data_IF_763673619209
#
_entry.id   IF_763673619209
#
_cell.length_a   1.000
_cell.length_b   1.000
_cell.length_c   1.000
_cell.angle_alpha   90.00
_cell.angle_beta   90.00
_cell.angle_gamma   90.00
#
_symmetry.space_group_name_H-M   'P 1'
#
loop_
_entity.id
_entity.type
_entity.pdbx_description
1 polymer ?
#
# COMPACT_ATOMS: atom_id res chain seq x y z
N UNK A 1 -7.88 -1.73 -26.73
CA UNK A 1 -8.37 -1.52 -27.94
C UNK A 1 -7.28 -1.66 -29.47
N UNK A 2 -7.27 -1.96 -30.35
CA UNK A 2 -5.88 -2.92 -31.05
C UNK A 2 -5.36 -1.62 -31.70
N UNK A 3 -4.08 -2.14 -32.31
CA UNK A 3 -3.20 -1.78 -33.19
C UNK A 3 -3.99 -0.91 -35.08
N UNK A 4 -3.53 0.11 -34.87
CA UNK A 4 -4.10 0.39 -36.79
C UNK A 4 -3.08 1.39 -37.62
N UNK A 5 -1.71 0.69 -37.95
CA UNK A 5 -1.03 1.44 -38.67
C UNK A 5 -1.65 2.21 -40.18
N UNK A 6 -1.62 3.43 -40.42
CA UNK A 6 -1.34 3.55 -41.72
C UNK A 6 -0.60 4.42 -42.16
N UNK A 7 0.05 4.72 -43.21
CA UNK A 7 1.09 5.12 -43.64
C UNK A 7 1.41 6.82 -44.12
N UNK A 8 2.04 7.10 -44.18
CA UNK A 8 2.02 8.59 -44.43
C UNK A 8 1.78 9.24 -46.34
N UNK A 9 1.39 9.99 -46.45
CA UNK A 9 1.74 10.88 -47.57
C UNK A 9 2.87 12.25 -47.40
N UNK A 10 3.49 12.46 -48.50
CA UNK A 10 4.91 13.36 -47.98
C UNK A 10 4.37 14.75 -48.85
N UNK A 11 3.76 15.67 -48.51
CA UNK A 11 3.67 16.50 -49.56
C UNK A 11 5.26 17.67 -49.49
N UNK A 12 5.35 17.75 -50.34
CA UNK A 12 6.66 18.92 -50.98
C UNK A 12 5.93 20.29 -50.79
N UNK A 13 7.08 20.99 -49.98
CA UNK A 13 7.14 22.56 -50.39
C UNK A 13 5.91 23.58 -51.08
N UNK A 14 5.33 24.20 -50.66
CA UNK A 14 5.50 25.35 -51.11
C UNK A 14 4.77 26.01 -52.77
N UNK A 15 3.84 26.66 -52.66
CA UNK A 15 3.82 27.68 -53.30
C UNK A 15 2.47 28.50 -53.01
N UNK A 16 2.43 29.95 -53.39
CA UNK A 16 1.42 31.23 -53.11
C UNK A 16 0.23 30.75 -53.74
N UNK A 17 -0.73 31.11 -53.28
CA UNK A 17 -2.17 31.70 -53.96
C UNK A 17 -3.24 32.04 -53.48
N UNK A 18 -3.18 33.64 -52.76
CA UNK A 18 -4.08 34.09 -52.37
C UNK A 18 -5.58 34.10 -53.27
N UNK A 19 -6.50 34.40 -52.98
CA UNK A 19 -7.83 35.18 -53.35
C UNK A 19 -9.04 34.08 -52.98
N UNK A 20 -10.21 34.98 -52.53
CA UNK A 20 -11.69 35.44 -52.65
C UNK A 20 -12.58 34.54 -52.95
N UNK A 21 -13.50 34.16 -52.35
CA UNK A 21 -14.75 35.00 -51.58
C UNK A 21 -15.55 33.98 -51.55
N UNK A 22 -16.16 33.94 -50.04
CA UNK A 22 -17.72 34.13 -49.26
C UNK A 22 -18.47 32.48 -49.60
N UNK A 23 -19.72 32.51 -48.72
CA UNK A 23 -19.83 32.70 -47.75
C UNK A 23 -21.52 31.88 -47.35
N UNK A 24 -21.74 31.62 -46.15
CA UNK A 24 -22.89 31.32 -45.05
C UNK A 24 -23.05 30.03 -45.45
N UNK A 25 -23.40 29.18 -44.36
CA UNK A 25 -24.23 29.22 -43.33
C UNK A 25 -25.45 27.72 -43.14
N UNK A 26 -25.09 27.19 -42.02
CA UNK A 26 -25.49 25.28 -42.22
C UNK A 26 -25.19 25.16 -41.11
N UNK A 27 -26.05 25.21 -39.18
CA UNK A 27 -26.05 25.10 -38.41
C UNK A 27 -26.44 23.72 -38.47
N UNK A 28 -25.55 22.68 -37.14
CA UNK A 28 -26.31 22.12 -35.99
C UNK A 28 -27.04 20.99 -36.52
N UNK A 29 -26.86 19.85 -35.47
CA UNK A 29 -27.31 19.51 -33.96
C UNK A 29 -26.73 18.09 -34.46
N UNK A 30 -26.76 17.53 -32.94
CA UNK A 30 -26.60 17.88 -31.20
C UNK A 30 -25.68 17.12 -30.35
N UNK A 31 -25.25 17.81 -29.66
CA UNK A 31 -25.56 17.87 -28.37
C UNK A 31 -26.18 16.48 -27.99
N UNK A 32 -25.00 16.20 -26.75
CA UNK A 32 -26.02 15.78 -25.38
C UNK A 32 -24.93 15.85 -24.05
N UNK A 33 -24.91 16.79 -23.22
CA UNK A 33 -24.18 16.78 -21.91
C UNK A 33 -24.88 16.50 -21.22
N UNK A 34 -24.62 16.18 -19.75
CA UNK A 34 -25.18 15.86 -18.28
C UNK A 34 -26.17 14.29 -17.71
N UNK A 35 -24.81 14.40 -16.78
CA UNK A 35 -26.09 13.96 -15.58
C UNK A 35 -26.13 15.21 -14.75
N UNK A 36 -27.09 15.85 -14.02
CA UNK A 36 -27.40 15.72 -12.67
C UNK A 36 -29.12 16.32 -12.76
N UNK A 37 -30.30 15.47 -11.92
CA UNK A 37 -31.15 15.83 -11.33
C UNK A 37 -32.84 16.43 -12.11
N UNK A 38 -33.48 15.50 -11.80
CA UNK A 38 -35.12 15.91 -11.66
C UNK A 38 -35.56 16.91 -10.90
N UNK A 39 -36.42 17.04 -10.86
CA UNK A 39 -38.11 16.27 -11.36
C UNK A 39 -39.15 16.11 -11.67
N UNK A 40 -40.14 15.13 -12.12
CA UNK A 40 -41.64 15.20 -11.90
C UNK A 40 -42.16 14.13 -13.30
N UNK A 41 -42.61 13.20 -13.22
CA UNK A 41 -44.16 12.45 -13.57
C UNK A 41 -44.27 11.74 -14.54
N UNK A 42 -44.52 10.68 -14.63
CA UNK A 42 -45.64 9.35 -15.34
C UNK A 42 -45.38 9.02 -16.91
N UNK A 43 -45.58 7.89 -17.46
CA UNK A 43 -46.37 6.95 -17.14
C UNK A 43 -45.85 5.99 -18.40
N UNK A 44 -45.75 4.75 -17.35
CA UNK A 44 -45.59 2.96 -18.55
C UNK A 44 -45.23 2.63 -19.38
N UNK A 45 -43.76 1.64 -19.20
CA UNK A 45 -43.96 0.55 -19.90
C UNK A 45 -44.59 -0.11 -21.55
N UNK A 46 -43.24 -0.43 -21.81
CA UNK A 46 -42.99 -2.13 -22.00
C UNK A 46 -41.68 -2.64 -22.64
N UNK A 47 -41.13 -3.72 -22.81
CA UNK A 47 -40.09 -4.27 -23.24
C UNK A 47 -40.08 -4.79 -24.81
N UNK A 48 -39.46 -4.82 -25.21
CA UNK A 48 -38.98 -5.84 -26.34
C UNK A 48 -36.99 -5.98 -26.79
N UNK A 49 -36.43 -7.18 -26.80
CA UNK A 49 -35.15 -7.08 -26.83
C UNK A 49 -35.71 -7.31 -28.26
N UNK A 50 -34.70 -7.05 -29.29
CA UNK A 50 -34.44 -6.69 -30.53
C UNK A 50 -33.33 -6.80 -31.35
N UNK A 51 -33.05 -8.22 -32.00
CA UNK A 51 -32.13 -8.46 -32.97
C UNK A 51 -31.00 -7.89 -33.40
N UNK A 52 -29.73 -7.97 -33.62
CA UNK A 52 -28.94 -7.46 -34.20
C UNK A 52 -29.27 -7.85 -35.59
N UNK A 53 -29.38 -7.12 -36.76
CA UNK A 53 -29.31 -7.25 -38.09
C UNK A 53 -28.48 -7.60 -39.15
N UNK A 54 -28.69 -8.84 -39.89
CA UNK A 54 -27.91 -9.55 -40.93
C UNK A 54 -27.22 -8.56 -41.88
N UNK A 55 -27.49 -7.19 -41.63
CA UNK A 55 -26.88 -6.46 -42.66
C UNK A 55 -25.65 -6.04 -42.58
N UNK A 56 -24.86 -6.24 -41.37
CA UNK A 56 -23.43 -5.84 -41.62
C UNK A 56 -23.01 -6.73 -41.94
N UNK A 57 -23.38 -8.32 -41.60
CA UNK A 57 -22.27 -9.25 -42.01
C UNK A 57 -22.57 -9.61 -43.31
N UNK A 58 -23.74 -9.13 -44.11
CA UNK A 58 -23.82 -9.29 -46.04
C UNK A 58 -22.63 -8.12 -46.30
N UNK A 59 -22.50 -7.25 -45.63
CA UNK A 59 -21.25 -6.22 -46.71
C UNK A 59 -19.95 -6.76 -46.29
N UNK A 60 -19.76 -6.81 -45.14
CA UNK A 60 -18.09 -7.65 -45.47
C UNK A 60 -18.23 -9.21 -45.96
N UNK A 61 -18.67 -9.88 -46.03
CA UNK A 61 -18.75 -11.12 -47.07
C UNK A 61 -19.06 -10.68 -48.47
N UNK A 62 -19.36 -9.49 -49.11
CA UNK A 62 -19.26 -9.42 -50.64
C UNK A 62 -17.79 -8.80 -50.25
N UNK A 63 -17.41 -7.89 -49.78
CA UNK A 63 -16.24 -6.80 -49.72
C UNK A 63 -14.96 -8.16 -50.20
N UNK A 64 -15.43 -9.05 -48.83
CA UNK A 64 -14.29 -10.68 -49.08
C UNK A 64 -14.34 -11.23 -50.15
N UNK A 65 -15.26 -11.55 -50.91
CA UNK A 65 -15.29 -11.94 -52.26
C UNK A 65 -14.85 -11.10 -53.41
N UNK A 66 -15.10 -9.92 -52.88
CA UNK A 66 -14.58 -9.18 -53.94
C UNK A 66 -13.05 -9.30 -54.09
N UNK A 67 -12.45 -9.36 -52.95
CA UNK A 67 -10.55 -9.30 -52.45
C UNK A 67 -10.46 -10.58 -52.85
N UNK A 68 -10.76 -11.50 -52.83
CA UNK A 68 -10.39 -12.92 -53.08
C UNK A 68 -10.35 -12.96 -54.66
N UNK A 69 -11.29 -12.55 -55.10
CA UNK A 69 -11.53 -12.48 -56.41
C UNK A 69 -10.22 -11.71 -57.66
N UNK A 70 -10.33 -10.64 -57.13
CA UNK A 70 -9.07 -9.67 -57.26
C UNK A 70 -7.35 -10.76 -57.02
N UNK A 71 -7.16 -11.25 -55.79
CA UNK A 71 -6.23 -12.04 -55.84
C UNK A 71 -5.85 -13.37 -56.77
N UNK A 72 -7.18 -13.99 -56.99
CA UNK A 72 -6.85 -14.50 -58.07
C UNK A 72 -6.75 -14.09 -59.40
N UNK A 73 -7.41 -13.18 -59.69
CA UNK A 73 -7.22 -12.48 -61.24
C UNK A 73 -5.46 -11.54 -61.10
N UNK A 74 -5.19 -11.50 -59.98
CA UNK A 74 -3.80 -11.10 -59.63
C UNK A 74 -2.44 -12.22 -59.91
N UNK A 75 -3.14 -13.66 -59.14
CA UNK A 75 -2.38 -14.96 -59.18
C UNK A 75 -2.43 -15.27 -60.82
N UNK A 76 -3.39 -15.03 -61.52
CA UNK A 76 -3.40 -15.64 -62.58
C UNK A 76 -2.85 -14.45 -63.83
N UNK A 77 -2.70 -13.07 -63.85
CA UNK A 77 -1.81 -12.31 -64.17
C UNK A 77 -0.44 -12.55 -64.28
N UNK A 78 0.26 -13.11 -62.45
CA UNK A 78 1.74 -13.13 -62.48
C UNK A 78 2.22 -14.62 -63.11
N UNK A 79 1.24 -15.68 -63.10
CA UNK A 79 1.52 -17.46 -63.56
C UNK A 79 1.26 -16.98 -65.53
N UNK A 80 0.65 -15.70 -65.75
CA UNK A 80 0.49 -15.81 -67.14
C UNK A 80 1.96 -15.25 -67.91
N UNK A 81 2.16 -13.81 -66.89
CA UNK A 81 3.59 -13.39 -66.86
C UNK A 81 4.65 -13.84 -67.05
N UNK A 82 4.75 -14.89 -66.01
CA UNK A 82 5.76 -15.98 -65.30
C UNK A 82 6.41 -17.24 -66.11
N UNK A 83 5.39 -17.24 -67.30
CA UNK A 83 5.34 -18.13 -68.41
C UNK A 83 6.77 -17.57 -69.11
N UNK A 84 8.04 -18.01 -69.20
CA UNK A 84 9.23 -17.95 -70.00
C UNK A 84 8.64 -18.31 -71.18
N UNK A 85 8.38 -17.60 -72.36
CA UNK A 85 8.11 -18.13 -73.39
C UNK A 85 9.24 -18.62 -74.45
N UNK A 86 10.65 -17.99 -73.83
CA UNK A 86 11.45 -18.35 -74.98
C UNK A 86 12.68 -19.75 -73.74
N UNK A 87 13.03 -20.73 -73.82
CA UNK A 87 13.99 -21.44 -73.15
C UNK A 87 15.12 -20.92 -73.62
N UNK A 88 16.14 -21.14 -72.51
CA UNK A 88 17.65 -20.80 -72.78
C UNK A 88 18.02 -21.87 -73.97
N UNK A 89 17.25 -22.72 -74.25
CA UNK A 89 17.99 -23.74 -75.66
C UNK A 89 17.68 -23.27 -76.98
N UNK A 90 16.35 -22.15 -76.81
CA UNK A 90 16.41 -21.47 -78.17
C UNK A 90 17.46 -20.67 -78.29
N UNK A 91 18.28 -20.25 -77.54
CA UNK A 91 19.14 -18.66 -77.45
C UNK A 91 20.68 -19.56 -77.79
N UNK A 92 20.27 -20.92 -77.78
CA UNK A 92 22.21 -21.35 -77.82
C UNK A 92 21.67 -21.81 -79.65
N UNK A 93 20.31 -22.20 -79.70
CA UNK A 93 19.99 -22.74 -81.28
C UNK A 93 20.28 -21.75 -82.18
N UNK A 94 19.85 -20.70 -81.76
CA UNK A 94 20.13 -19.56 -82.53
C UNK A 94 21.37 -18.91 -82.95
N UNK A 95 22.15 -18.91 -81.52
CA UNK A 95 23.79 -18.54 -81.31
C UNK A 95 24.58 -19.43 -82.53
N UNK A 96 24.05 -20.62 -82.70
CA UNK A 96 24.43 -21.69 -83.76
C UNK A 96 24.19 -21.06 -84.80
N UNK A 97 23.09 -21.18 -85.13
CA UNK A 97 22.35 -20.77 -86.66
C UNK A 97 23.03 -19.48 -86.98
N UNK A 98 23.20 -18.69 -86.04
CA UNK A 98 24.08 -17.30 -86.43
C UNK A 98 25.86 -17.56 -86.79
N UNK A 99 26.14 -18.58 -85.92
CA UNK A 99 27.80 -18.79 -86.18
C UNK A 99 28.03 -19.53 -87.91
N UNK A 100 26.94 -20.74 -87.65
CA UNK A 100 26.71 -21.26 -89.11
C UNK A 100 26.48 -21.03 -90.44
N UNK A 101 25.35 -19.37 -90.50
CA UNK A 101 25.49 -18.69 -91.23
C UNK A 101 26.83 -17.73 -91.60
N UNK A 102 27.33 -17.54 -90.08
CA UNK A 102 28.90 -16.64 -90.57
C UNK A 102 29.87 -17.07 -91.62
N UNK A 103 29.70 -18.99 -90.90
CA UNK A 103 30.56 -19.42 -91.76
C UNK A 103 30.46 -19.96 -93.21
N UNK A 104 28.86 -20.07 -93.64
CA UNK A 104 28.64 -19.65 -95.17
C UNK A 104 28.74 -18.67 -95.67
N UNK A 105 28.89 -17.09 -95.10
CA UNK A 105 28.88 -16.41 -95.99
C UNK A 105 30.71 -16.33 -95.94
N UNK A 106 31.77 -17.09 -95.10
CA UNK A 106 33.07 -17.17 -95.67
C UNK A 106 33.30 -17.55 -96.98
N UNK A 107 32.44 -18.69 -96.61
CA UNK A 107 32.32 -19.78 -98.18
C UNK A 107 32.24 -19.45 -98.79
N UNK A 108 31.21 -18.72 -99.41
CA UNK A 108 30.87 -17.72 -100.41
C UNK A 108 31.41 -16.99 -100.80
N UNK A 109 31.78 -16.19 -99.51
CA UNK A 109 33.02 -14.61 -99.96
C UNK A 109 34.35 -15.43 -100.77
N UNK A 110 35.00 -16.50 -100.29
CA UNK A 110 35.99 -16.96 -101.08
C UNK A 110 35.22 -17.76 -102.34
N UNK A 111 34.25 -18.37 -102.98
CA UNK A 111 33.72 -18.83 -104.02
C UNK A 111 33.23 -17.12 -104.98
N UNK A 112 33.29 -16.33 -104.39
CA UNK A 112 33.07 -14.93 -105.07
C UNK A 112 34.60 -14.23 -105.64
N UNK A 113 35.58 -14.53 -104.79
CA UNK A 113 36.70 -14.34 -105.27
C UNK A 113 37.39 -15.09 -106.56
N UNK A 114 37.03 -15.91 -106.94
CA UNK A 114 37.02 -16.68 -108.01
C UNK A 114 35.97 -15.93 -109.14
N UNK A 115 35.21 -15.33 -109.50
CA UNK A 115 34.22 -14.77 -110.25
C UNK A 115 34.75 -13.63 -110.83
N UNK A 116 35.37 -13.13 -112.26
CA UNK A 116 35.56 -11.73 -112.94
C UNK A 116 34.21 -10.69 -113.22
N UNK A 117 34.00 -10.29 -111.10
CA UNK A 117 32.67 -9.29 -111.40
C UNK A 117 33.34 -7.88 -111.40
N UNK A 118 32.61 -6.98 -112.21
CA UNK A 118 32.67 -5.89 -112.58
C UNK A 118 32.46 -4.76 -111.58
N UNK A 119 33.61 -3.70 -110.95
CA UNK A 119 33.96 -3.24 -109.83
C UNK A 119 32.43 -2.68 -108.98
N UNK A 120 31.62 -2.68 -109.28
CA UNK A 120 30.28 -1.45 -108.67
C UNK A 120 29.60 -3.16 -107.74
N UNK A 121 29.80 -3.75 -108.35
CA UNK A 121 29.13 -4.92 -107.48
C UNK A 121 29.78 -5.48 -106.01
N UNK A 122 31.66 -5.50 -106.27
CA UNK A 122 32.12 -5.68 -105.20
C UNK A 122 32.02 -4.59 -104.13
N UNK A 123 31.88 -2.93 -104.71
CA UNK A 123 31.87 -2.05 -103.33
C UNK A 123 30.40 -2.45 -103.13
N UNK A 124 29.56 -2.68 -103.31
CA UNK A 124 28.33 -2.94 -102.49
C UNK A 124 28.54 -4.26 -101.71
N UNK A 125 29.01 -5.45 -102.18
CA UNK A 125 29.53 -6.77 -101.21
C UNK A 125 30.53 -6.05 -100.25
N UNK A 126 31.13 -5.66 -100.46
CA UNK A 126 31.68 -5.04 -99.27
C UNK A 126 31.22 -3.44 -98.41
N UNK A 127 30.64 -2.82 -98.61
CA UNK A 127 29.54 -2.40 -97.53
C UNK A 127 28.68 -3.18 -96.82
N UNK A 128 28.09 -4.18 -97.58
CA UNK A 128 27.26 -5.43 -96.62
C UNK A 128 27.96 -6.18 -95.90
N UNK A 129 29.28 -6.28 -96.26
CA UNK A 129 30.29 -7.16 -95.65
C UNK A 129 30.20 -6.44 -94.23
N UNK A 130 30.77 -4.67 -94.68
CA UNK A 130 31.15 -3.82 -93.10
C UNK A 130 29.96 -4.15 -91.82
N UNK A 131 28.64 -3.69 -92.82
CA UNK A 131 27.32 -3.61 -91.80
C UNK A 131 26.90 -4.77 -91.43
N UNK A 132 27.32 -5.71 -91.96
CA UNK A 132 26.84 -7.30 -91.17
C UNK A 132 28.33 -7.37 -89.67
N UNK A 133 29.50 -7.03 -90.35
CA UNK A 133 30.68 -7.52 -89.01
C UNK A 133 30.27 -6.33 -88.28
N UNK A 134 29.85 -4.80 -88.41
CA UNK A 134 29.47 -3.82 -87.14
C UNK A 134 28.06 -4.16 -86.33
N UNK A 135 27.19 -5.12 -86.88
CA UNK A 135 26.30 -5.50 -86.74
C UNK A 135 26.21 -7.14 -85.79
N UNK A 136 27.30 -7.54 -85.82
CA UNK A 136 28.33 -8.80 -85.65
C UNK A 136 29.04 -8.30 -84.08
N UNK A 137 29.40 -7.45 -84.06
CA UNK A 137 30.33 -6.36 -83.19
C UNK A 137 29.39 -6.12 -82.24
N UNK A 138 28.33 -5.54 -82.73
CA UNK A 138 27.14 -5.29 -81.84
C UNK A 138 26.42 -6.32 -80.98
N UNK A 139 26.32 -7.08 -81.86
CA UNK A 139 25.66 -8.28 -80.74
C UNK A 139 26.27 -9.38 -79.77
N UNK A 140 27.88 -8.92 -79.83
CA UNK A 140 28.62 -9.42 -78.92
C UNK A 140 28.51 -8.58 -77.87
N UNK A 141 28.89 -7.36 -78.08
CA UNK A 141 28.36 -6.66 -77.04
C UNK A 141 27.22 -6.70 -76.20
N UNK A 142 26.31 -6.65 -76.56
CA UNK A 142 25.41 -7.17 -76.36
C UNK A 142 24.99 -8.58 -75.46
N UNK A 143 25.61 -9.14 -76.10
CA UNK A 143 25.88 -10.76 -74.94
C UNK A 143 26.25 -10.50 -74.26
N UNK A 144 27.49 -9.91 -74.42
CA UNK A 144 28.54 -9.49 -72.87
C UNK A 144 27.72 -9.11 -71.65
N UNK A 145 26.65 -8.12 -72.20
CA UNK A 145 26.14 -6.92 -71.30
C UNK A 145 24.97 -7.72 -70.44
N UNK A 146 23.97 -8.75 -71.47
CA UNK A 146 23.41 -9.74 -71.23
C UNK A 146 23.87 -10.75 -70.00
N UNK A 147 25.11 -11.27 -70.28
CA UNK A 147 25.55 -12.16 -69.13
C UNK A 147 26.44 -11.71 -67.78
N UNK A 148 26.27 -10.46 -67.97
CA UNK A 148 26.60 -9.86 -66.56
C UNK A 148 25.59 -9.11 -65.95
N UNK A 149 24.46 -9.07 -67.17
CA UNK A 149 22.63 -9.34 -65.92
C UNK A 149 22.28 -9.98 -65.12
N UNK A 150 22.64 -11.70 -65.95
CA UNK A 150 22.39 -12.94 -65.25
C UNK A 150 23.17 -12.71 -64.21
N UNK A 151 24.64 -12.43 -64.01
CA UNK A 151 25.54 -12.49 -62.81
C UNK A 151 25.16 -11.92 -61.60
N UNK A 152 24.31 -10.81 -61.69
CA UNK A 152 23.79 -9.44 -60.69
C UNK A 152 22.49 -10.19 -60.61
N UNK A 153 21.58 -10.93 -61.16
CA UNK A 153 20.49 -11.38 -61.19
C UNK A 153 20.37 -12.20 -59.95
N UNK A 154 21.45 -13.41 -60.43
CA UNK A 154 22.25 -14.37 -59.71
C UNK A 154 22.32 -14.08 -58.26
N UNK A 155 23.02 -13.31 -57.98
CA UNK A 155 23.71 -12.26 -56.84
C UNK A 155 22.84 -12.18 -55.98
N UNK A 156 21.55 -11.70 -56.68
CA UNK A 156 20.64 -10.81 -56.26
C UNK A 156 19.86 -11.93 -55.55
N UNK A 157 19.29 -13.00 -56.51
CA UNK A 157 18.82 -14.40 -55.82
C UNK A 157 19.37 -14.83 -54.51
N UNK A 158 20.82 -14.64 -54.45
CA UNK A 158 21.40 -15.49 -53.41
C UNK A 158 21.01 -14.82 -51.96
N UNK A 159 21.20 -13.54 -52.09
CA UNK A 159 21.10 -11.84 -51.58
C UNK A 159 19.72 -12.30 -50.75
N UNK A 160 18.60 -12.45 -51.58
CA UNK A 160 17.44 -12.49 -51.27
C UNK A 160 17.04 -13.30 -50.41
N UNK A 161 17.28 -14.89 -50.56
CA UNK A 161 17.08 -16.04 -49.70
C UNK A 161 18.00 -16.27 -48.55
N UNK A 162 19.16 -14.97 -48.43
CA UNK A 162 19.90 -15.05 -47.33
C UNK A 162 19.07 -14.22 -46.38
N UNK A 163 18.24 -13.01 -46.72
CA UNK A 163 17.56 -12.30 -46.01
C UNK A 163 16.37 -12.66 -45.80
N UNK A 164 15.70 -13.45 -46.16
CA UNK A 164 14.66 -14.98 -46.12
C UNK A 164 14.73 -15.54 -44.83
N UNK A 165 16.06 -16.03 -44.93
CA UNK A 165 16.64 -17.00 -43.71
C UNK A 165 16.94 -15.98 -42.31
N UNK A 166 17.53 -14.91 -42.71
CA UNK A 166 17.45 -14.13 -41.26
C UNK A 166 16.35 -13.40 -40.86
N UNK A 167 15.18 -13.13 -41.89
CA UNK A 167 14.02 -12.65 -41.63
C UNK A 167 13.13 -14.07 -40.50
N UNK A 168 13.34 -15.28 -41.12
CA UNK A 168 12.73 -16.58 -40.33
C UNK A 168 13.70 -16.59 -39.24
N UNK A 169 14.73 -16.20 -39.09
CA UNK A 169 15.45 -16.28 -37.51
C UNK A 169 15.12 -15.31 -36.63
N UNK A 170 14.95 -14.12 -37.33
CA UNK A 170 14.51 -13.08 -36.50
C UNK A 170 12.81 -13.27 -35.71
N UNK A 171 12.32 -14.19 -36.78
CA UNK A 171 10.83 -14.15 -36.00
C UNK A 171 11.10 -15.63 -34.96
N UNK A 172 11.79 -16.14 -35.10
CA UNK A 172 11.95 -17.61 -34.35
C UNK A 172 12.42 -16.60 -32.63
N UNK A 173 13.31 -16.04 -32.85
CA UNK A 173 13.42 -15.25 -31.90
C UNK A 173 12.81 -14.26 -31.19
N UNK A 174 11.97 -13.39 -31.88
CA UNK A 174 10.89 -12.42 -31.44
C UNK A 174 9.75 -13.59 -30.78
N UNK A 175 9.26 -14.91 -31.46
CA UNK A 175 8.28 -15.20 -30.80
C UNK A 175 8.68 -16.31 -29.76
N UNK A 176 10.01 -16.44 -29.88
CA UNK A 176 10.42 -17.42 -28.24
C UNK A 176 10.44 -15.76 -26.80
N UNK A 177 11.08 -14.94 -27.68
CA UNK A 177 10.97 -13.33 -26.55
C UNK A 177 9.46 -13.27 -26.05
N UNK A 178 8.78 -13.19 -27.07
CA UNK A 178 7.26 -13.12 -26.59
C UNK A 178 6.73 -14.14 -25.80
N UNK A 179 6.65 -15.44 -26.24
CA UNK A 179 6.42 -16.60 -25.07
C UNK A 179 7.26 -16.43 -23.68
N UNK A 180 8.32 -16.20 -23.34
CA UNK A 180 9.02 -16.15 -21.91
C UNK A 180 8.73 -15.27 -21.57
N UNK A 181 8.36 -14.02 -22.23
CA UNK A 181 8.08 -12.79 -21.37
C UNK A 181 6.25 -12.56 -20.80
N UNK A 182 5.29 -13.09 -21.87
CA UNK A 182 4.57 -13.76 -21.47
C UNK A 182 4.17 -14.95 -20.10
N UNK A 183 5.04 -15.61 -20.13
CA UNK A 183 5.21 -16.70 -19.00
C UNK A 183 5.55 -15.64 -17.94
N UNK A 184 6.64 -15.26 -17.86
CA UNK A 184 6.96 -14.19 -16.78
C UNK A 184 5.76 -13.32 -15.97
N UNK A 185 5.09 -12.64 -17.23
CA UNK A 185 4.24 -11.90 -16.67
C UNK A 185 2.79 -12.50 -15.61
N UNK A 186 2.24 -14.43 -16.54
CA UNK A 186 1.52 -15.31 -16.03
C UNK A 186 1.90 -15.29 -14.20
N UNK A 187 3.29 -15.61 -14.61
CA UNK A 187 3.75 -16.12 -12.91
C UNK A 187 3.97 -14.58 -12.16
N UNK A 188 3.76 -13.39 -12.72
CA UNK A 188 4.24 -12.34 -11.68
C UNK A 188 2.89 -12.16 -11.45
N UNK A 189 1.64 -12.22 -12.34
CA UNK A 189 0.36 -12.37 -11.81
C UNK A 189 -0.25 -13.59 -10.91
N UNK A 190 0.07 -14.51 -11.22
CA UNK A 190 -0.13 -15.07 -9.61
C UNK A 190 0.45 -15.23 -8.41
N UNK A 191 2.07 -14.73 -8.66
CA UNK A 191 2.57 -14.69 -7.51
C UNK A 191 1.85 -13.09 -6.69
N UNK A 192 1.48 -12.24 -7.82
CA UNK A 192 0.60 -11.05 -7.22
C UNK A 192 -0.53 -11.08 -6.28
N UNK A 193 -1.00 -12.42 -7.38
CA UNK A 193 -2.39 -12.50 -6.18
C UNK A 193 -2.32 -13.39 -4.96
N UNK A 194 -1.06 -13.97 -5.28
CA UNK A 194 -1.14 -15.14 -3.88
C UNK A 194 -0.47 -13.87 -2.94
N UNK A 195 0.09 -13.05 -2.95
CA UNK A 195 0.10 -12.13 -2.51
C UNK A 195 -1.01 -10.91 -1.54
N UNK A 196 -1.68 -10.41 -2.75
CA UNK A 196 -3.53 -9.95 -2.71
C UNK A 196 -3.78 -11.01 -1.57
N UNK A 197 -3.72 -12.11 -1.78
CA UNK A 197 -4.84 -12.96 -0.95
C UNK A 197 -4.62 -12.91 0.77
N UNK A 198 -2.56 -12.80 1.00
CA UNK A 198 -2.22 -12.97 1.89
C UNK A 198 -2.28 -11.73 3.01
N UNK A 199 -2.50 -10.15 2.26
CA UNK A 199 -2.73 -9.44 2.49
C UNK A 199 -3.56 -9.14 3.22
N UNK A 200 -5.19 -9.48 2.61
CA UNK A 200 -6.45 -9.85 2.93
C UNK A 200 -6.82 -10.53 3.95
N UNK A 201 -5.70 -11.51 4.19
CA UNK A 201 -6.15 -12.37 4.97
C UNK A 201 -5.18 -11.86 6.53
N UNK A 202 -4.51 -11.15 6.46
CA UNK A 202 -3.62 -10.42 7.44
C UNK A 202 -4.44 -9.24 7.96
N UNK A 203 -5.06 -8.25 6.82
CA UNK A 203 -6.44 -7.39 7.25
C UNK A 203 -6.93 -7.82 7.75
N UNK A 204 -7.77 -9.28 7.93
CA UNK A 204 -9.38 -9.79 8.96
C UNK A 204 -8.38 -10.32 9.94
N UNK A 205 -6.74 -10.53 10.34
CA UNK A 205 -6.71 -10.85 11.36
C UNK A 205 -6.38 -9.52 12.32
N UNK A 206 -5.93 -8.51 11.67
CA UNK A 206 -5.79 -7.48 12.29
C UNK A 206 -7.26 -6.83 13.16
N UNK A 207 -7.68 -6.47 11.86
CA UNK A 207 -9.66 -6.42 12.22
C UNK A 207 -9.85 -7.22 13.74
N UNK A 208 -9.78 -8.61 13.68
CA UNK A 208 -10.35 -9.19 14.38
C UNK A 208 -9.26 -8.97 16.16
N UNK A 209 -8.23 -8.92 15.79
CA UNK A 209 -7.21 -8.14 17.17
C UNK A 209 -8.01 -6.65 17.66
N UNK A 210 -8.02 -6.11 16.20
CA UNK A 210 -8.46 -4.80 16.89
C UNK A 210 -10.04 -4.46 17.52
N UNK A 211 -10.68 -5.38 16.98
CA UNK A 211 -12.05 -5.61 18.26
C UNK A 211 -12.03 -6.30 19.46
N UNK A 212 -11.26 -7.58 19.34
CA UNK A 212 -10.36 -7.94 20.74
C UNK A 212 -10.22 -7.23 21.74
N UNK A 213 -9.26 -6.04 21.51
CA UNK A 213 -8.25 -5.01 21.94
C UNK A 213 -9.47 -4.21 22.36
N UNK A 214 -10.38 -3.44 21.51
CA UNK A 214 -11.36 -2.97 22.02
C UNK A 214 -12.69 -3.62 23.29
N UNK A 215 -12.68 -4.42 23.15
CA UNK A 215 -13.42 -5.03 23.84
C UNK A 215 -12.84 -5.72 25.67
N UNK A 216 -11.21 -5.76 25.33
CA UNK A 216 -10.43 -5.81 26.65
C UNK A 216 -10.52 -4.03 27.32
N UNK A 217 -10.47 -2.91 26.31
CA UNK A 217 -10.17 -1.82 27.12
C UNK A 217 -11.62 -1.80 27.32
N UNK A 218 -12.85 -1.90 27.41
CA UNK A 218 -14.01 -1.48 27.65
C UNK A 218 -14.11 -2.57 29.08
N UNK A 219 -13.49 -3.71 29.09
CA UNK A 219 -13.38 -4.33 30.31
C UNK A 219 -13.05 -3.92 31.48
N UNK A 220 -11.54 -3.12 31.01
CA UNK A 220 -10.82 -2.58 31.87
C UNK A 220 -11.48 -1.29 32.81
N UNK A 221 -12.05 -0.54 31.69
CA UNK A 221 -12.80 0.84 31.66
C UNK A 221 -13.46 0.16 32.69
N UNK A 222 -14.56 -0.79 32.45
CA UNK A 222 -15.33 -1.13 33.57
C UNK A 222 -15.25 -1.65 35.49
N UNK A 223 -14.12 -2.34 34.64
CA UNK A 223 -13.12 -2.74 36.45
C UNK A 223 -12.82 -1.42 36.69
N UNK A 224 -11.89 -0.37 36.07
CA UNK A 224 -11.84 0.82 36.94
C UNK A 224 -12.78 1.19 37.31
N UNK A 225 -13.61 1.28 36.67
CA UNK A 225 -15.19 1.96 37.14
C UNK A 225 -15.63 1.82 38.56
N UNK A 226 -15.56 0.00 38.69
CA UNK A 226 -15.77 -0.66 39.99
C UNK A 226 -15.16 -0.60 40.94
N UNK A 227 -13.38 -0.35 40.46
CA UNK A 227 -12.32 -0.04 41.84
C UNK A 227 -12.52 1.49 42.50
N UNK A 228 -12.86 2.64 41.22
CA UNK A 228 -13.20 3.65 41.64
C UNK A 228 -14.56 4.42 42.75
N UNK A 229 -15.36 3.03 42.52
CA UNK A 229 -16.69 3.14 43.41
C UNK A 229 -16.54 2.62 44.48
N UNK A 230 -15.11 1.28 44.45
CA UNK A 230 -14.98 0.29 46.19
C UNK A 230 -14.34 1.42 46.98
N UNK A 231 -13.31 1.97 46.21
CA UNK A 231 -12.42 3.14 46.96
C UNK A 231 -13.36 3.98 47.42
N UNK A 232 -14.52 5.14 46.72
CA UNK A 232 -15.32 6.24 47.34
C UNK A 232 -16.24 5.50 48.53
N UNK A 233 -16.63 4.19 47.96
CA UNK A 233 -17.21 3.12 49.62
C UNK A 233 -16.59 3.29 51.04
N UNK A 234 -15.45 2.83 50.71
CA UNK A 234 -14.44 2.57 51.42
C UNK A 234 -13.91 3.75 52.30
N UNK A 235 -13.56 4.66 51.17
CA UNK A 235 -13.10 6.11 52.20
C UNK A 235 -14.25 6.44 52.80
N UNK A 236 -14.98 6.61 52.68
CA UNK A 236 -16.54 6.93 53.06
C UNK A 236 -16.67 6.01 54.30
N UNK A 237 -16.97 4.99 54.22
CA UNK A 237 -17.20 3.98 55.69
C UNK A 237 -15.65 4.58 56.75
N UNK A 238 -14.53 4.40 56.02
CA UNK A 238 -12.89 4.60 57.08
C UNK A 238 -13.23 5.92 57.71
N UNK A 239 -14.00 7.16 57.19
CA UNK A 239 -14.31 8.37 57.60
C UNK A 239 -15.33 8.06 58.57
N UNK A 240 -16.43 7.62 58.59
CA UNK A 240 -17.50 7.33 59.11
C UNK A 240 -17.15 6.90 61.02
N UNK A 241 -15.96 5.94 60.77
CA UNK A 241 -15.28 5.14 61.76
C UNK A 241 -14.15 5.99 62.13
N UNK A 242 -13.59 6.83 61.23
CA UNK A 242 -13.20 7.70 62.23
C UNK A 242 -13.28 8.70 62.95
N UNK A 243 -14.88 9.23 62.32
CA UNK A 243 -15.23 10.08 63.67
C UNK A 243 -16.37 9.57 64.74
N UNK A 244 -16.49 8.42 64.41
CA UNK A 244 -17.33 7.44 65.66
C UNK A 244 -15.89 7.35 66.68
N UNK A 245 -14.88 6.71 66.44
CA UNK A 245 -13.81 6.37 66.95
C UNK A 245 -13.55 7.83 67.40
N UNK A 246 -13.35 8.84 67.09
CA UNK A 246 -12.87 10.40 68.14
C UNK A 246 -14.58 10.45 68.83
N UNK A 247 -15.32 10.06 69.03
CA UNK A 247 -16.56 10.19 69.49
C UNK A 247 -16.54 9.53 70.64
N UNK A 248 -15.86 8.25 70.29
CA UNK A 248 -15.98 7.16 71.45
C UNK A 248 -14.57 7.50 72.32
N UNK A 249 -13.61 8.34 71.79
CA UNK A 249 -12.30 8.90 72.32
C UNK A 249 -12.42 10.12 73.72
N UNK A 250 -13.66 10.76 73.05
CA UNK A 250 -13.92 11.82 73.74
C UNK A 250 -15.10 11.24 75.15
N UNK A 251 -15.69 10.39 75.06
CA UNK A 251 -16.79 9.68 76.05
C UNK A 251 -15.68 9.23 77.32
N UNK A 252 -14.50 8.28 76.25
CA UNK A 252 -14.28 7.77 77.49
C UNK A 252 -12.98 8.80 78.21
N UNK A 253 -12.92 9.36 77.57
CA UNK A 253 -11.88 11.36 78.17
C UNK A 253 -12.82 11.88 79.62
N UNK A 254 -13.68 11.99 79.06
CA UNK A 254 -14.83 12.37 80.07
C UNK A 254 -15.22 11.55 81.48
N UNK A 255 -15.64 10.28 80.63
CA UNK A 255 -15.94 9.49 82.23
C UNK A 255 -14.96 9.11 82.88
N UNK A 256 -13.05 9.07 82.65
CA UNK A 256 -12.34 9.41 83.08
C UNK A 256 -12.08 10.45 84.30
N UNK A 257 -12.34 11.67 83.87
CA UNK A 257 -12.05 12.99 84.61
C UNK A 257 -13.19 12.71 85.01
N UNK A 258 -14.75 12.44 84.90
CA UNK A 258 -15.54 12.03 85.78
C UNK A 258 -15.09 10.83 86.93
N UNK A 259 -14.60 10.06 86.76
CA UNK A 259 -13.79 9.16 87.45
C UNK A 259 -13.01 9.38 88.68
N UNK A 260 -12.21 10.12 87.88
CA UNK A 260 -11.51 10.77 88.82
C UNK A 260 -11.84 11.85 89.98
N UNK A 261 -12.94 12.35 89.62
CA UNK A 261 -13.37 13.22 90.17
C UNK A 261 -14.26 12.47 91.57
N UNK A 262 -14.93 11.74 91.11
CA UNK A 262 -15.54 10.80 91.68
C UNK A 262 -15.05 10.81 93.28
N UNK A 263 -13.46 10.11 93.09
CA UNK A 263 -12.63 9.11 93.87
C UNK A 263 -12.26 10.55 94.67
N UNK A 264 -11.70 11.73 94.03
CA UNK A 264 -11.94 12.97 95.00
C UNK A 264 -12.23 13.05 96.03
N UNK A 265 -14.13 13.06 95.32
CA UNK A 265 -14.90 13.25 96.50
C UNK A 265 -14.66 12.15 97.40
N UNK A 266 -14.74 10.77 97.00
CA UNK A 266 -15.23 9.95 97.71
C UNK A 266 -13.78 9.90 98.99
N UNK A 267 -12.85 9.94 98.82
CA UNK A 267 -11.67 10.42 100.01
C UNK A 267 -12.17 11.85 100.66
N UNK A 268 -12.09 12.74 100.20
CA UNK A 268 -12.92 13.63 101.00
C UNK A 268 -14.19 13.34 102.36
N UNK A 269 -15.03 12.54 101.29
CA UNK A 269 -16.05 12.02 102.57
C UNK A 269 -15.64 11.01 103.32
N UNK A 270 -14.66 10.21 103.01
CA UNK A 270 -13.63 9.16 104.06
C UNK A 270 -13.10 9.67 104.98
N UNK A 271 -12.33 10.93 104.75
CA UNK A 271 -11.99 11.79 105.69
C UNK A 271 -12.80 12.68 106.67
N UNK A 272 -14.11 13.16 106.46
CA UNK A 272 -14.85 13.45 107.28
C UNK A 272 -15.92 12.42 108.06
N UNK A 273 -15.98 11.12 107.63
CA UNK A 273 -16.16 10.14 108.46
C UNK A 273 -15.56 9.39 109.64
N UNK A 274 -14.21 9.94 109.20
CA UNK A 274 -13.27 10.01 109.86
C UNK A 274 -12.93 10.50 111.45
N UNK A 275 -13.34 11.98 111.14
CA UNK A 275 -13.57 12.71 111.71
C UNK A 275 -14.80 12.60 112.39
N UNK A 276 -15.49 12.62 111.88
CA UNK A 276 -17.01 12.26 112.74
C UNK A 276 -17.10 11.38 113.83
N UNK A 277 -16.78 10.07 113.46
CA UNK A 277 -16.24 8.91 114.12
C UNK A 277 -15.08 9.07 115.26
N UNK A 278 -13.78 9.85 114.97
CA UNK A 278 -13.24 10.31 116.02
C UNK A 278 -14.06 11.15 117.24
N UNK A 279 -15.00 11.94 116.84
CA UNK A 279 -15.65 12.99 117.86
C UNK A 279 -16.47 11.90 118.31
N UNK A 280 -17.20 11.01 117.98
CA UNK A 280 -18.30 9.90 118.53
C UNK A 280 -17.37 9.60 119.01
N UNK A 281 -16.56 8.74 119.18
CA UNK A 281 -15.25 7.80 120.00
C UNK A 281 -15.01 8.73 121.28
N UNK A 282 -14.53 9.74 120.95
CA UNK A 282 -14.34 11.10 122.06
C UNK A 282 -15.73 11.18 122.93
N UNK A 283 -16.75 10.99 122.57
CA UNK A 283 -17.95 11.50 122.99
C UNK A 283 -18.33 9.81 124.03
N UNK A 284 -17.85 8.84 123.47
CA UNK A 284 -18.30 7.65 124.11
C UNK A 284 -17.12 7.43 124.83
N UNK A 285 -15.82 7.58 124.99
CA UNK A 285 -15.04 7.68 126.07
C UNK A 285 -15.49 8.56 127.32
N UNK A 286 -16.00 9.71 126.62
CA UNK A 286 -16.51 10.69 128.23
C UNK A 286 -17.47 9.93 128.44
N UNK A 287 -18.38 9.16 127.60
CA UNK A 287 -19.97 8.97 128.70
C UNK A 287 -19.62 7.21 129.21
N UNK A 288 -18.40 6.25 128.27
CA UNK A 288 -17.64 5.54 129.25
C UNK A 288 -17.33 5.57 130.78
N UNK A 289 -16.44 6.77 130.80
CA UNK A 289 -15.79 7.57 132.12
C UNK A 289 -16.92 7.80 132.79
N UNK A 290 -17.66 8.45 132.25
CA UNK A 290 -19.24 9.00 133.68
C UNK A 290 -19.65 7.48 134.06
N UNK A 291 -20.19 6.52 133.67
CA UNK A 291 -20.53 5.55 133.76
C UNK A 291 -19.67 4.66 134.48
N UNK A 292 -18.59 4.50 134.31
CA UNK A 292 -17.76 3.76 135.38
C UNK A 292 -18.14 4.26 136.70
N UNK A 293 -18.00 6.06 136.78
CA UNK A 293 -17.94 6.61 137.90
C UNK A 293 -19.37 6.40 138.10
N UNK A 294 -20.80 6.21 137.72
CA UNK A 294 -21.67 5.66 138.26
C UNK A 294 -22.07 4.34 138.85
N UNK A 295 -21.30 3.33 138.04
CA UNK A 295 -20.93 1.88 138.27
C UNK A 295 -20.38 1.53 139.94
N UNK A 296 -19.36 2.27 139.55
CA UNK A 296 -18.69 2.54 141.22
C UNK A 296 -19.42 3.10 142.30
N UNK A 297 -20.58 3.68 141.84
CA UNK A 297 -20.89 4.27 142.83
C UNK A 297 -22.14 3.40 143.03
N UNK A 298 -22.35 2.40 142.37
CA UNK A 298 -23.32 1.46 142.65
C UNK A 298 -22.52 0.13 143.28
N UNK A 299 -21.32 0.17 143.50
CA UNK A 299 -20.34 -0.94 143.47
C UNK A 299 -20.67 -1.69 145.27
N UNK A 300 -21.21 -0.05 145.87
CA UNK A 300 -21.09 -0.27 147.49
C UNK A 300 -22.69 -0.53 147.94
N UNK A 301 -23.58 -0.99 147.26
CA UNK A 301 -24.80 -1.87 147.65
C UNK A 301 -24.26 -3.47 147.18
N UNK A 302 -24.09 -3.95 148.34
CA UNK A 302 -24.41 -5.39 148.45
C UNK A 302 -26.11 -6.07 148.34
N UNK A 303 -26.48 -6.72 147.52
CA UNK A 303 -27.62 -7.59 147.91
C UNK A 303 -27.52 -8.45 146.28
N UNK A 304 -27.63 -10.03 146.99
CA UNK A 304 -28.52 -10.91 146.86
C UNK A 304 -28.76 -11.54 145.23
N UNK A 305 -27.99 -12.85 144.83
CA UNK A 305 -28.24 -13.36 143.27
C UNK A 305 -29.46 -14.16 143.43
N UNK A 306 -30.16 -13.71 142.84
CA UNK A 306 -31.51 -14.45 142.19
C UNK A 306 -31.33 -15.44 141.47
N UNK A 307 -32.28 -16.72 141.61
CA UNK A 307 -32.19 -17.80 141.16
C UNK A 307 -32.11 -17.75 139.48
N UNK A 308 -31.50 -19.05 138.64
CA UNK A 308 -31.14 -18.81 137.24
C UNK A 308 -32.41 -18.18 136.21
N UNK A 309 -32.53 -17.85 135.57
CA UNK A 309 -33.47 -17.68 134.23
C UNK A 309 -33.67 -18.57 133.27
N UNK A 310 -34.94 -18.58 132.44
CA UNK A 310 -34.81 -20.02 131.70
C UNK A 310 -34.07 -19.52 130.36
N UNK A 311 -33.83 -20.98 130.07
CA UNK A 311 -32.69 -20.98 128.84
C UNK A 311 -33.04 -20.42 127.53
N UNK A 312 -33.35 -19.20 127.21
CA UNK A 312 -33.90 -18.64 125.79
C UNK A 312 -32.86 -19.70 124.68
N UNK A 313 -34.06 -19.87 124.23
CA UNK A 313 -34.36 -20.33 122.71
C UNK A 313 -33.10 -20.20 121.97
N UNK A 314 -32.26 -21.29 121.25
CA UNK A 314 -31.59 -20.71 120.34
C UNK A 314 -31.72 -19.75 119.33
N UNK A 315 -31.43 -19.13 118.98
CA UNK A 315 -31.89 -18.09 117.77
C UNK A 315 -31.09 -19.00 116.77
N UNK A 316 -31.67 -19.20 115.81
CA UNK A 316 -31.57 -20.14 114.63
C UNK A 316 -30.28 -19.47 113.63
N UNK A 317 -29.64 -20.06 113.40
CA UNK A 317 -28.10 -20.10 112.21
C UNK A 317 -29.14 -19.48 111.56
N UNK A 318 -28.37 -18.33 110.84
CA UNK A 318 -28.88 -17.73 109.02
C UNK A 318 -28.98 -18.50 108.40
N UNK A 319 -29.84 -19.36 107.96
CA UNK A 319 -29.26 -20.18 106.41
C UNK A 319 -28.52 -19.94 105.72
N UNK A 320 -26.89 -20.96 106.20
CA UNK A 320 -26.04 -20.64 104.96
C UNK A 320 -26.60 -20.39 103.74
N UNK A 321 -26.52 -19.26 102.77
CA UNK A 321 -27.18 -18.96 101.61
C UNK A 321 -26.66 -20.50 100.36
N UNK A 322 -27.46 -21.44 99.66
CA UNK A 322 -27.00 -22.08 98.95
C UNK A 322 -25.72 -21.86 98.36
N UNK A 323 -24.75 -22.71 98.07
CA UNK A 323 -23.35 -22.94 97.56
C UNK A 323 -23.90 -22.62 96.27
N UNK A 324 -23.64 -20.96 95.61
CA UNK A 324 -23.22 -21.35 94.16
C UNK A 324 -23.54 -21.77 93.41
N UNK A 325 -23.83 -22.63 92.18
CA UNK A 325 -23.94 -23.79 91.19
C UNK A 325 -22.49 -23.58 90.74
N UNK A 326 -21.72 -24.61 90.48
CA UNK A 326 -20.37 -24.70 90.39
C UNK A 326 -20.60 -23.89 88.81
N UNK A 327 -19.63 -22.77 88.53
CA UNK A 327 -20.08 -22.34 87.36
C UNK A 327 -19.48 -23.05 86.23
N UNK A 328 -20.24 -23.74 85.37
CA UNK A 328 -20.10 -24.42 84.16
C UNK A 328 -18.33 -24.72 84.02
N UNK A 329 -18.28 -25.82 83.17
CA UNK A 329 -16.79 -25.79 83.08
C UNK A 329 -16.42 -25.64 81.48
N UNK A 330 -15.55 -24.55 81.60
CA UNK A 330 -14.76 -23.34 80.61
C UNK A 330 -15.27 -24.20 79.57
N UNK A 331 -15.75 -24.16 78.85
CA UNK A 331 -15.81 -24.85 77.48
C UNK A 331 -14.29 -24.83 76.63
N UNK A 332 -14.29 -26.10 76.62
CA UNK A 332 -12.77 -26.77 76.08
C UNK A 332 -12.47 -25.91 74.82
N UNK A 333 -11.62 -25.19 75.02
CA UNK A 333 -10.44 -24.39 73.76
C UNK A 333 -10.65 -25.21 72.53
N UNK A 334 -10.82 -24.58 71.38
CA UNK A 334 -10.88 -24.83 70.57
C UNK A 334 -9.74 -25.75 70.15
N UNK A 335 -9.67 -26.66 69.45
CA UNK A 335 -8.67 -27.38 68.70
C UNK A 335 -7.51 -26.32 68.50
N UNK A 336 -6.95 -26.56 68.28
CA UNK A 336 -6.06 -25.41 67.72
C UNK A 336 -5.39 -26.02 66.33
N UNK A 337 -5.51 -24.77 65.17
CA UNK A 337 -4.87 -25.12 64.07
C UNK A 337 -4.59 -25.79 63.67
N UNK A 338 -4.40 -27.31 62.77
CA UNK A 338 -3.55 -28.03 61.96
C UNK A 338 -2.14 -26.93 61.48
N UNK A 339 -1.36 -27.12 61.98
CA UNK A 339 -0.20 -26.64 61.06
C UNK A 339 -0.22 -27.24 59.54
N UNK A 340 0.06 -26.09 58.32
CA UNK A 340 0.09 -26.45 57.19
C UNK A 340 0.75 -27.71 56.87
N UNK A 341 0.73 -28.55 56.05
CA UNK A 341 0.72 -29.80 55.32
C UNK A 341 2.49 -29.38 54.92
N UNK A 342 3.43 -30.48 55.28
CA UNK A 342 4.09 -29.93 55.20
C UNK A 342 4.66 -30.49 53.47
N UNK A 343 5.43 -29.75 52.79
CA UNK A 343 5.73 -29.67 51.32
C UNK A 343 5.19 -31.42 50.78
N UNK A 344 4.53 -31.45 49.79
CA UNK A 344 4.12 -32.27 48.78
C UNK A 344 5.71 -32.68 48.57
N UNK A 345 6.38 -34.36 48.83
CA UNK A 345 7.23 -35.38 48.44
C UNK A 345 7.18 -34.64 46.68
N UNK A 346 8.23 -35.02 46.01
CA UNK A 346 8.36 -34.66 44.66
C UNK A 346 7.52 -35.72 43.97
N UNK A 347 7.30 -35.53 43.03
CA UNK A 347 5.86 -36.50 42.26
C UNK A 347 6.94 -37.35 41.62
N UNK A 348 7.33 -38.13 41.41
CA UNK A 348 8.63 -39.44 40.20
C UNK A 348 8.45 -38.69 38.84
N UNK A 349 9.28 -38.54 38.34
CA UNK A 349 10.01 -38.78 36.98
C UNK A 349 8.75 -39.40 36.16
N UNK A 350 8.57 -38.39 35.46
CA UNK A 350 7.13 -38.62 34.40
C UNK A 350 8.57 -37.76 33.24
N UNK A 351 8.68 -39.17 32.39
CA UNK A 351 9.13 -39.38 31.37
C UNK A 351 10.13 -38.41 30.17
N UNK A 352 10.96 -38.72 29.45
CA UNK A 352 11.60 -37.42 28.76
C UNK A 352 10.83 -37.54 27.38
N UNK A 353 10.32 -36.44 27.19
CA UNK A 353 9.59 -35.96 26.10
C UNK A 353 11.05 -36.01 25.29
N UNK A 354 10.46 -36.33 23.79
CA UNK A 354 11.98 -36.18 22.66
C UNK A 354 12.30 -35.04 22.43
N UNK A 355 13.81 -34.85 21.85
CA UNK A 355 14.21 -33.58 21.80
C UNK A 355 13.12 -32.94 20.43
N UNK A 356 12.82 -31.53 20.95
CA UNK A 356 12.57 -30.80 19.80
C UNK A 356 13.24 -30.82 18.65
N UNK A 357 12.30 -31.48 17.21
CA UNK A 357 12.91 -31.00 15.96
C UNK A 357 13.67 -29.62 15.89
N UNK A 358 14.35 -29.70 14.67
CA UNK A 358 15.56 -28.66 14.65
C UNK A 358 14.51 -27.47 13.85
N UNK A 359 14.75 -26.16 14.77
CA UNK A 359 14.54 -25.11 13.99
C UNK A 359 15.04 -24.97 12.80
N UNK A 360 13.89 -24.46 11.92
CA UNK A 360 14.64 -24.22 10.39
C UNK A 360 15.34 -23.01 10.62
N UNK A 361 16.56 -23.17 9.60
CA UNK A 361 17.30 -21.67 10.03
C UNK A 361 16.46 -20.60 9.55
N UNK A 362 17.14 -19.73 10.52
CA UNK A 362 16.62 -18.32 10.46
C UNK A 362 17.90 -17.88 9.58
N UNK A 363 16.74 -17.21 8.01
CA UNK A 363 17.23 -16.30 6.82
C UNK A 363 18.06 -15.29 7.06
N UNK A 364 19.29 -15.35 6.03
CA UNK A 364 20.06 -14.61 6.33
C UNK A 364 20.03 -12.99 6.60
N UNK A 365 19.99 -12.36 7.26
CA UNK A 365 19.73 -11.09 7.41
C UNK A 365 20.22 -10.36 6.06
N UNK A 366 19.72 -9.38 5.46
CA UNK A 366 20.49 -9.16 4.81
C UNK A 366 21.48 -8.16 4.92
N UNK A 367 22.72 -8.63 4.30
CA UNK A 367 23.76 -7.10 4.14
C UNK A 367 23.22 -5.96 4.20
N UNK A 368 23.95 -5.25 5.03
CA UNK A 368 23.54 -4.00 5.34
C UNK A 368 24.28 -2.82 4.42
N UNK A 369 23.49 -2.05 3.50
CA UNK A 369 23.83 -1.92 2.08
C UNK A 369 25.03 -0.93 3.05
N UNK A 370 26.26 0.17 1.77
CA UNK A 370 27.22 0.52 2.32
C UNK A 370 26.91 1.71 2.36
N UNK A 371 27.55 1.57 4.09
CA UNK A 371 27.31 3.33 4.57
C UNK A 371 27.90 4.42 3.61
N UNK A 372 26.83 5.13 3.48
CA UNK A 372 26.75 6.48 2.02
C UNK A 372 28.24 7.06 2.76
N UNK A 373 28.95 7.57 1.66
CA UNK A 373 30.46 8.21 1.86
C UNK A 373 30.04 9.77 2.80
N UNK A 374 30.67 10.06 3.43
CA UNK A 374 30.78 10.70 4.34
C UNK A 374 30.99 12.28 4.21
N UNK A 375 29.92 13.16 3.61
CA UNK A 375 30.09 14.31 3.12
C UNK A 375 31.21 15.07 3.51
N UNK A 376 32.06 15.77 2.72
CA UNK A 376 33.36 16.79 2.84
C UNK A 376 32.75 17.73 3.31
N UNK A 377 33.02 18.30 4.89
CA UNK A 377 32.89 19.47 5.33
C UNK A 377 33.86 20.66 5.33
N UNK A 378 33.81 21.53 4.17
CA UNK A 378 33.77 22.65 4.01
C UNK A 378 34.77 23.62 3.42
N UNK A 379 34.82 24.36 2.51
CA UNK A 379 35.82 24.83 1.38
C UNK A 379 34.78 25.76 0.78
N UNK A 380 34.70 27.29 1.26
CA UNK A 380 34.77 28.47 0.48
C UNK A 380 33.90 28.68 -0.34
N UNK A 381 33.00 29.65 -0.31
CA UNK A 381 32.31 30.70 -1.44
C UNK A 381 31.29 30.39 -2.55
N UNK A 382 29.79 30.88 -2.46
CA UNK A 382 29.31 31.58 -3.04
C UNK A 382 28.31 30.77 -3.18
N UNK A 383 27.22 31.45 -3.20
CA UNK A 383 25.95 31.08 -3.39
C UNK A 383 25.02 29.78 -2.54
N UNK A 384 24.10 30.16 -1.96
CA UNK A 384 23.11 29.25 -1.79
C UNK A 384 21.74 29.63 -2.79
N UNK A 385 21.82 28.41 -3.55
CA UNK A 385 20.63 28.71 -4.16
C UNK A 385 19.37 28.55 -3.44
N UNK A 386 18.57 29.51 -3.01
CA UNK A 386 17.62 29.07 -2.50
C UNK A 386 16.76 28.25 -3.73
N UNK A 387 16.21 27.19 -3.61
CA UNK A 387 15.17 26.83 -4.37
C UNK A 387 14.29 27.34 -4.08
N UNK A 388 13.87 27.90 -5.04
CA UNK A 388 12.32 28.77 -4.92
C UNK A 388 10.93 27.38 -5.16
N UNK A 389 10.42 28.01 -4.57
CA UNK A 389 8.70 26.70 -5.12
C UNK A 389 8.24 27.46 -6.55
N UNK A 390 8.20 26.28 -7.10
CA UNK A 390 7.79 26.29 -8.93
C UNK A 390 8.81 26.65 -9.57
N UNK A 391 9.96 26.73 -9.03
CA UNK A 391 10.97 26.02 -9.71
C UNK A 391 10.50 25.24 -11.04
N UNK A 392 11.46 24.97 -12.41
CA UNK A 392 10.81 23.70 -13.34
C UNK A 392 12.53 23.55 -14.38
N UNK A 393 12.20 22.29 -14.48
CA UNK A 393 13.27 21.45 -15.29
C UNK A 393 12.34 21.06 -16.66
N UNK A 394 13.91 20.52 -17.56
CA UNK A 394 13.73 19.44 -18.50
C UNK A 394 13.73 17.99 -18.12
N UNK A 395 13.46 17.16 -18.36
CA UNK A 395 14.08 15.76 -17.85
C UNK A 395 13.89 14.47 -19.63
N UNK A 396 14.92 14.22 -19.99
CA UNK A 396 15.10 12.81 -21.27
C UNK A 396 14.67 13.41 -22.03
N UNK A 397 15.61 14.72 -22.51
CA UNK A 397 15.78 15.26 -23.95
C UNK A 397 17.11 14.86 -24.59
N UNK A 398 17.00 15.19 -25.61
CA UNK A 398 18.92 14.76 -26.01
C UNK A 398 19.53 16.07 -26.00
N UNK A 399 18.99 17.10 -25.70
CA UNK A 399 19.51 18.46 -24.98
C UNK A 399 18.79 19.62 -24.13
N UNK A 400 19.66 20.67 -23.64
CA UNK A 400 18.82 21.49 -22.59
C UNK A 400 17.38 22.45 -23.09
N UNK A 401 17.37 22.19 -24.19
CA UNK A 401 15.73 22.74 -24.94
C UNK A 401 14.99 21.80 -25.21
N UNK A 402 14.78 20.59 -24.93
CA UNK A 402 13.93 19.74 -25.14
C UNK A 402 13.78 18.77 -23.49
N UNK A 403 12.19 18.33 -23.53
CA UNK A 403 12.44 17.00 -22.84
C UNK A 403 10.92 17.42 -21.98
N UNK A 404 10.77 16.35 -21.04
CA UNK A 404 9.57 16.17 -20.17
C UNK A 404 9.89 17.86 -18.92
N UNK A 405 8.55 18.14 -19.08
CA UNK A 405 8.67 19.29 -17.74
C UNK A 405 8.22 18.45 -16.58
N UNK A 406 9.10 18.99 -15.93
CA UNK A 406 9.13 18.41 -14.17
C UNK A 406 8.72 19.93 -13.56
N UNK A 407 8.14 20.43 -11.99
CA UNK A 407 7.58 21.46 -11.63
C UNK A 407 8.20 20.88 -9.63
N UNK A 408 8.87 21.55 -9.39
CA UNK A 408 9.12 21.69 -7.82
C UNK A 408 8.26 22.16 -7.10
N UNK A 409 7.63 21.44 -6.16
CA UNK A 409 6.64 21.85 -5.39
C UNK A 409 6.69 21.19 -3.72
N UNK A 410 5.93 21.72 -3.05
CA UNK A 410 5.98 20.78 -1.47
C UNK A 410 7.65 20.10 -1.44
N UNK A 411 8.90 21.19 -1.51
CA UNK A 411 10.46 20.58 -1.74
C UNK A 411 10.41 18.74 -2.45
N UNK A 412 9.46 18.75 -3.34
CA UNK A 412 9.79 17.06 -4.54
C UNK A 412 9.53 18.06 -6.06
N UNK A 413 10.38 16.99 -6.26
CA UNK A 413 10.12 17.28 -7.84
C UNK A 413 8.39 16.12 -8.22
N UNK A 414 8.14 16.51 -9.25
CA UNK A 414 6.67 15.84 -10.07
C UNK A 414 6.76 16.12 -11.54
N UNK A 415 5.34 15.47 -12.04
CA UNK A 415 5.36 15.97 -13.28
C UNK A 415 3.97 16.62 -13.31
N UNK A 416 3.78 17.06 -14.23
CA UNK A 416 2.14 17.64 -15.54
C UNK A 416 1.75 16.79 -16.18
N UNK A 417 0.58 16.39 -15.84
CA UNK A 417 -0.35 15.77 -16.97
C UNK A 417 -0.43 16.48 -18.18
N UNK A 418 -1.22 15.79 -18.98
CA UNK A 418 -0.77 16.01 -20.28
C UNK A 418 -2.70 16.89 -21.07
N UNK A 419 -3.53 16.19 -20.64
CA UNK A 419 -4.47 16.95 -20.40
C UNK A 419 -4.78 18.00 -20.44
N UNK A 420 -5.19 18.64 -21.78
CA UNK A 420 -5.27 20.24 -22.33
C UNK A 420 -4.17 20.67 -22.29
N UNK A 421 -2.85 19.78 -22.54
CA UNK A 421 -1.55 21.00 -22.60
C UNK A 421 -1.22 21.43 -23.89
N UNK A 422 -0.92 22.44 -24.38
CA UNK A 422 -1.39 22.99 -25.46
C UNK A 422 0.48 24.53 -25.93
N UNK A 423 -0.19 24.88 -26.35
CA UNK A 423 1.17 25.76 -27.19
C UNK A 423 1.36 26.84 -26.62
N UNK A 424 0.27 27.33 -25.44
CA UNK A 424 0.27 28.64 -24.59
C UNK A 424 1.23 28.21 -23.36
N UNK A 425 1.08 27.27 -23.00
CA UNK A 425 1.51 26.58 -21.97
C UNK A 425 2.83 26.46 -22.01
N UNK A 426 3.38 25.49 -23.11
CA UNK A 426 4.88 25.50 -23.52
C UNK A 426 5.62 26.90 -23.29
N UNK A 427 4.83 27.75 -24.14
CA UNK A 427 5.19 29.41 -23.93
C UNK A 427 5.85 29.55 -22.91
N UNK A 428 5.05 29.50 -21.98
CA UNK A 428 5.21 29.66 -20.64
C UNK A 428 6.26 29.37 -19.85
N UNK A 429 6.71 27.82 -20.00
CA UNK A 429 7.63 26.86 -19.34
C UNK A 429 9.10 27.65 -20.13
N UNK A 430 9.05 27.98 -21.16
CA UNK A 430 10.01 28.12 -22.50
C UNK A 430 10.42 29.46 -21.69
N UNK A 431 9.65 30.49 -21.98
CA UNK A 431 10.04 31.73 -20.94
C UNK A 431 10.52 31.36 -19.45
N UNK A 432 9.91 30.87 -18.72
CA UNK A 432 10.42 30.08 -17.31
C UNK A 432 11.82 29.99 -17.24
N UNK A 433 12.53 29.39 -18.46
CA UNK A 433 13.80 28.69 -18.88
C UNK A 433 14.45 29.72 -19.56
N UNK A 434 14.22 30.80 -19.50
CA UNK A 434 14.96 31.48 -20.30
C UNK A 434 15.16 31.63 -22.08
N UNK A 435 14.06 31.32 -22.86
CA UNK A 435 13.81 30.89 -24.04
C UNK A 435 12.49 32.05 -24.66
N UNK A 436 12.48 31.68 -25.95
CA UNK A 436 11.13 32.90 -26.52
C UNK A 436 9.89 32.79 -26.62
N UNK A 437 10.22 31.05 -26.58
CA UNK A 437 8.85 30.19 -27.13
C UNK A 437 8.89 28.64 -27.01
N UNK A 438 7.84 28.13 -26.83
CA UNK A 438 7.78 26.46 -27.44
C UNK A 438 7.36 26.74 -29.01
N UNK A 439 8.43 26.03 -29.61
CA UNK A 439 8.26 25.27 -31.10
C UNK A 439 7.28 24.51 -31.54
N UNK A 440 7.55 23.44 -30.95
CA UNK A 440 6.28 22.30 -31.02
C UNK A 440 6.01 21.68 -29.03
N UNK A 441 5.03 21.53 -29.07
CA UNK A 441 5.02 20.93 -27.55
C UNK A 441 4.18 19.06 -27.87
N UNK A 442 4.31 18.52 -27.02
CA UNK A 442 4.32 16.68 -27.52
C UNK A 442 3.19 16.47 -26.13
N UNK A 443 2.30 15.45 -26.56
CA UNK A 443 1.38 14.96 -25.50
C UNK A 443 2.16 13.31 -25.24
N UNK A 444 1.52 12.62 -24.39
CA UNK A 444 1.63 11.29 -24.17
C UNK A 444 2.88 10.84 -23.95
N UNK A 445 3.50 12.01 -23.40
CA UNK A 445 5.22 11.11 -22.80
C UNK A 445 5.84 10.84 -23.31
N UNK A 446 6.00 11.34 -25.04
CA UNK A 446 7.14 11.32 -25.76
C UNK A 446 8.31 10.94 -25.21
N UNK A 447 8.75 12.24 -24.23
CA UNK A 447 10.42 12.19 -23.71
C UNK A 447 10.81 10.88 -22.12
N UNK A 448 9.58 9.76 -22.17
CA UNK A 448 9.49 8.95 -21.47
C UNK A 448 8.50 9.27 -20.23
N UNK A 449 7.42 8.81 -19.74
CA UNK A 449 6.99 8.84 -18.33
C UNK A 449 7.42 9.00 -17.33
N UNK A 450 7.15 9.96 -16.59
CA UNK A 450 7.50 10.33 -15.44
C UNK A 450 7.09 9.51 -13.97
N UNK A 451 7.68 9.45 -13.19
CA UNK A 451 7.49 8.54 -12.24
C UNK A 451 7.44 9.67 -10.59
N UNK A 452 6.17 8.92 -9.89
CA UNK A 452 5.85 9.79 -8.63
C UNK A 452 4.78 10.70 -8.81
N UNK A 453 5.10 11.77 -8.33
CA UNK A 453 3.39 12.40 -7.79
C UNK A 453 3.32 13.59 -9.13
N UNK A 454 2.14 13.61 -9.74
CA UNK A 454 1.67 14.33 -10.87
C UNK A 454 1.69 15.89 -9.99
N UNK A 455 1.67 17.33 -9.97
CA UNK A 455 1.49 17.84 -9.45
C UNK A 455 0.97 19.05 -10.13
N UNK A 456 0.24 18.81 -11.10
CA UNK A 456 -0.23 19.94 -12.35
C UNK A 456 -1.27 19.11 -12.73
N UNK A 457 -2.44 19.16 -13.06
CA UNK A 457 -3.37 18.43 -14.65
C UNK A 457 -4.08 19.67 -15.00
N UNK A 458 -4.89 19.37 -16.11
CA UNK A 458 -5.56 20.23 -17.03
C UNK A 458 -4.86 22.05 -17.00
N UNK A 459 -3.12 21.72 -17.08
CA UNK A 459 -2.71 23.38 -17.10
C UNK A 459 -3.43 23.97 -18.60
N UNK A 460 -4.26 25.19 -17.59
CA UNK A 460 -4.95 25.92 -19.09
C UNK A 460 -4.44 27.43 -18.67
N UNK A 461 -2.81 27.96 -19.25
CA UNK A 461 -2.07 29.24 -19.19
C UNK A 461 -3.08 29.98 -20.47
N UNK A 462 -2.93 31.28 -20.09
CA UNK A 462 -3.24 32.64 -20.84
C UNK A 462 -2.15 32.64 -21.88
N UNK A 463 -1.15 32.51 -21.60
CA UNK A 463 0.52 32.37 -22.86
C UNK A 463 0.95 33.73 -21.83
N UNK A 464 0.82 34.21 -21.21
CA UNK A 464 1.40 35.77 -20.96
C UNK A 464 1.52 35.69 -19.44
N UNK A 465 1.39 34.79 -18.37
CA UNK A 465 2.14 34.30 -17.06
C UNK A 465 3.52 34.20 -17.35
N UNK A 466 4.47 34.52 -16.18
CA UNK A 466 5.69 34.46 -16.10
C UNK A 466 5.86 32.75 -15.00
N UNK A 467 4.72 32.68 -14.84
CA UNK A 467 5.18 30.98 -14.17
C UNK A 467 4.03 30.13 -14.02
N UNK A 468 4.00 28.98 -14.12
CA UNK A 468 3.22 27.09 -14.39
C UNK A 468 2.12 27.61 -13.35
N UNK A 469 2.81 27.95 -12.08
CA UNK A 469 1.72 28.39 -11.12
C UNK A 469 0.98 29.55 -10.61
N UNK A 470 0.82 30.30 -12.21
CA UNK A 470 -0.14 31.43 -11.94
C UNK A 470 -1.41 31.38 -12.82
N UNK A 471 -0.96 29.82 -13.75
CA UNK A 471 -1.80 29.61 -14.73
C UNK A 471 -3.20 28.72 -13.85
N UNK A 472 -4.26 28.29 -14.13
CA UNK A 472 -5.32 27.54 -13.62
C UNK A 472 -5.17 26.10 -14.08
N UNK A 473 -5.05 24.72 -13.20
CA UNK A 473 -4.87 23.83 -13.17
C UNK A 473 -5.45 23.26 -11.93
#
# INVERSE_FOLDING_TARGET
MENKAMYLHTFNERENGSIFEEPFEGRNLSKLNLCEDGPGRRMKAAGRCGRLGSLAALKYAVVGLYLLVFLILVGVFILAVSRPQTSPEDLKALMGNVNRLNESFRDMQLKLLHLPLKGDVLDHIWRLQDLLQNHSDSLFLMTGSLQKLEGLLWSLQTQASQTDKAVSNLWDSLTQQSDTAQQEMYKLSVEGNSSRLLLQHHDHLLSHLGSRVESLSDQVTAVSGAMDTMNRTFSYDVNIHHTRIQDLQVLISNATEDARQMRLIHIAMEEQLKHELAILNNVTEDLRLKDWEHSVALKNISVIRGPPGPKGDQGNEGMEGEPGLPGLPGLRGLPGERGPPGPRGLKGDQGDLGPPGPVGMRGFKGDRGPKGEKGDRGGGTGKHSLVVEGMIRLVNGSGSHEGRVEVFYDRRWGTVCDDGWDKKDGDVVCRMLGFRGAEEVYRMARFGQGTGRIWMDDVSCKGTEDSLLRCSF
#
